data_IF_071787059205
#
_entry.id   IF_071787059205
#
_cell.length_a   1.000
_cell.length_b   1.000
_cell.length_c   1.000
_cell.angle_alpha   90.00
_cell.angle_beta   90.00
_cell.angle_gamma   90.00
#
_symmetry.space_group_name_H-M   'P 1'
#
loop_
_entity.id
_entity.type
_entity.pdbx_description
1 polymer ?
#
# COMPACT_ATOMS: atom_id res chain seq x y z
N UNK A 1 -8.53 -20.46 34.79
CA UNK A 1 -7.66 -21.01 33.32
C UNK A 1 -7.00 -19.66 32.68
N UNK A 2 -5.98 -19.72 32.34
CA UNK A 2 -5.38 -19.53 31.27
C UNK A 2 -6.04 -19.42 29.55
N UNK A 3 -5.88 -18.06 28.98
CA UNK A 3 -6.61 -18.50 27.70
C UNK A 3 -4.82 -18.25 26.76
N UNK A 4 -4.37 -18.90 25.39
CA UNK A 4 -3.32 -17.92 24.79
C UNK A 4 -4.60 -18.11 23.23
N UNK A 5 -3.70 -17.30 22.49
CA UNK A 5 -3.58 -16.53 21.04
C UNK A 5 -3.64 -17.88 19.88
N UNK A 6 -4.33 -18.30 19.05
CA UNK A 6 -3.99 -19.32 18.42
C UNK A 6 -3.51 -18.86 16.56
N UNK A 7 -3.85 -17.44 16.60
CA UNK A 7 -3.38 -16.38 15.15
C UNK A 7 -2.46 -15.54 16.04
N UNK A 8 -1.93 -14.52 15.13
CA UNK A 8 -1.15 -13.44 16.25
C UNK A 8 -2.10 -12.18 16.43
N UNK A 9 -2.31 -11.53 17.52
CA UNK A 9 -3.15 -11.01 18.22
C UNK A 9 -2.85 -9.15 17.75
N UNK A 10 -3.57 -8.76 17.83
CA UNK A 10 -3.20 -6.81 17.17
C UNK A 10 -2.97 -6.95 18.87
N UNK A 11 -1.50 -5.53 18.69
CA UNK A 11 -1.06 -5.02 19.59
C UNK A 11 0.57 -5.66 20.05
N UNK A 12 0.92 -6.45 19.39
CA UNK A 12 2.47 -6.65 19.98
C UNK A 12 3.07 -6.11 18.88
N UNK A 13 4.06 -5.74 19.61
CA UNK A 13 5.64 -4.95 18.65
C UNK A 13 5.74 -5.32 17.23
N UNK A 14 5.58 -6.72 17.09
CA UNK A 14 6.53 -7.63 15.96
C UNK A 14 5.66 -7.86 14.84
N UNK A 15 4.37 -7.75 15.47
CA UNK A 15 3.19 -8.50 14.54
C UNK A 15 3.24 -7.55 13.38
N UNK A 16 3.64 -6.36 12.86
CA UNK A 16 3.99 -5.74 11.33
C UNK A 16 4.85 -6.35 10.87
N UNK A 17 6.20 -6.32 11.51
CA UNK A 17 7.16 -6.96 10.80
C UNK A 17 6.47 -8.28 10.53
N UNK A 18 6.08 -9.01 11.25
CA UNK A 18 6.27 -10.46 10.61
C UNK A 18 5.25 -10.74 10.23
N UNK A 19 4.11 -10.17 9.75
CA UNK A 19 2.97 -10.34 9.10
C UNK A 19 3.71 -9.78 7.46
N UNK A 20 4.38 -8.39 7.29
CA UNK A 20 4.38 -7.76 6.30
C UNK A 20 5.53 -9.21 5.70
N UNK A 21 6.87 -9.52 6.45
CA UNK A 21 7.83 -10.47 5.70
C UNK A 21 6.99 -11.51 5.25
N UNK A 22 5.54 -12.17 5.71
CA UNK A 22 5.05 -13.36 4.93
C UNK A 22 4.96 -12.73 3.68
N UNK A 23 3.93 -11.37 3.97
CA UNK A 23 3.36 -11.33 2.44
C UNK A 23 4.37 -11.43 1.29
N UNK A 24 5.39 -10.64 1.77
CA UNK A 24 6.07 -9.95 0.93
C UNK A 24 7.00 -11.50 0.09
N UNK A 25 6.79 -12.41 1.30
CA UNK A 25 7.69 -13.61 0.81
C UNK A 25 6.77 -14.05 -0.05
N UNK A 26 5.77 -14.36 -0.10
CA UNK A 26 4.48 -14.92 -1.03
C UNK A 26 4.38 -14.35 -2.21
N UNK A 27 4.21 -13.16 -2.08
CA UNK A 27 3.87 -12.11 -3.20
C UNK A 27 5.33 -12.59 -4.07
N UNK A 28 6.46 -12.34 -4.05
CA UNK A 28 8.18 -12.64 -4.37
C UNK A 28 8.14 -12.93 -5.73
N UNK A 29 7.14 -14.22 -6.29
CA UNK A 29 7.13 -14.64 -7.52
C UNK A 29 6.41 -13.89 -8.28
N UNK A 30 5.55 -13.20 -7.98
CA UNK A 30 4.76 -11.82 -8.75
C UNK A 30 5.22 -10.65 -8.60
N UNK A 31 6.20 -10.42 -8.30
CA UNK A 31 6.60 -8.73 -7.78
C UNK A 31 6.58 -7.72 -9.31
N UNK A 32 6.86 -8.39 -10.25
CA UNK A 32 6.65 -7.82 -11.42
C UNK A 32 4.93 -7.13 -11.70
N UNK A 33 4.18 -7.64 -11.25
CA UNK A 33 2.87 -7.12 -11.40
C UNK A 33 2.30 -6.56 -10.11
N UNK A 34 2.83 -7.04 -9.16
CA UNK A 34 2.26 -7.34 -7.30
C UNK A 34 3.19 -6.29 -6.57
N UNK A 35 3.02 -4.86 -5.81
CA UNK A 35 3.37 -5.04 -4.90
C UNK A 35 3.09 -4.96 -3.61
N UNK A 36 3.57 -4.91 -2.71
CA UNK A 36 3.15 -5.45 -0.98
C UNK A 36 4.00 -4.16 0.06
N UNK A 37 3.04 -3.46 0.81
CA UNK A 37 3.18 -2.67 1.39
C UNK A 37 2.65 -3.30 2.84
N UNK A 38 3.07 -3.81 4.14
CA UNK A 38 2.09 -4.41 5.16
C UNK A 38 1.07 -5.04 5.21
N UNK A 39 0.14 -4.46 4.91
CA UNK A 39 -1.69 -4.76 4.93
C UNK A 39 -1.94 -4.86 3.68
N UNK A 40 -1.11 -3.47 2.54
CA UNK A 40 -1.48 -3.09 1.19
C UNK A 40 -0.77 -4.59 0.33
N UNK A 41 -1.97 -4.88 -0.49
CA UNK A 41 -1.70 -5.37 -1.97
C UNK A 41 -1.65 -4.39 -2.97
N UNK A 42 -0.74 -4.30 -3.93
CA UNK A 42 -0.98 -3.30 -5.11
C UNK A 42 -1.07 -4.02 -5.96
N UNK A 43 -2.04 -4.54 -7.20
CA UNK A 43 -1.88 -5.13 -8.35
C UNK A 43 -1.72 -4.04 -9.14
N UNK A 44 -0.60 -4.24 -10.48
CA UNK A 44 -0.78 -3.47 -11.88
C UNK A 44 -0.54 -4.30 -13.28
N UNK A 45 -1.13 -3.88 -13.96
CA UNK A 45 -1.15 -4.53 -15.08
C UNK A 45 -1.59 -3.58 -16.49
N UNK A 46 -0.58 -4.22 -17.78
CA UNK A 46 -0.45 -3.46 -18.55
C UNK A 46 -0.93 -4.31 -19.89
N UNK A 47 -1.08 -3.83 -21.09
CA UNK A 47 -1.69 -4.59 -22.03
C UNK A 47 -0.46 -5.32 -22.23
N UNK A 48 -0.47 -6.18 -23.32
CA UNK A 48 0.12 -7.31 -24.07
C UNK A 48 0.14 -7.29 -25.17
N UNK A 49 1.00 -7.91 -26.03
CA UNK A 49 0.48 -8.75 -27.27
C UNK A 49 -0.35 -9.63 -27.51
N UNK A 50 -1.74 -9.54 -27.71
CA UNK A 50 -2.85 -10.10 -28.10
C UNK A 50 -4.08 -10.07 -26.88
N UNK A 51 -3.66 -9.29 -25.87
CA UNK A 51 -4.48 -8.78 -24.92
C UNK A 51 -4.73 -7.51 -24.66
N UNK A 52 -5.80 -6.78 -24.23
CA UNK A 52 -6.13 -5.81 -23.13
C UNK A 52 -5.68 -5.89 -22.40
N UNK A 53 -5.46 -4.87 -21.71
CA UNK A 53 -5.33 -4.29 -20.04
C UNK A 53 -6.35 -4.89 -19.08
N UNK A 54 -7.18 -4.55 -19.35
CA UNK A 54 -8.58 -5.80 -18.43
C UNK A 54 -8.20 -6.77 -18.65
N UNK A 55 -7.89 -7.95 -19.73
CA UNK A 55 -7.65 -8.72 -19.70
C UNK A 55 -7.11 -9.41 -19.15
N UNK A 56 -5.54 -8.92 -19.30
CA UNK A 56 -3.94 -9.16 -18.54
C UNK A 56 -4.17 -8.57 -16.72
N UNK A 57 -4.81 -8.01 -16.68
CA UNK A 57 -5.14 -7.56 -15.15
C UNK A 57 -6.18 -8.71 -14.27
N UNK A 58 -6.90 -9.49 -15.18
CA UNK A 58 -8.07 -10.39 -14.88
C UNK A 58 -7.37 -11.87 -14.47
N UNK A 59 -5.90 -11.71 -14.83
CA UNK A 59 -5.40 -13.16 -15.21
C UNK A 59 -4.15 -12.67 -14.09
N UNK A 60 -3.32 -11.48 -13.91
CA UNK A 60 -2.89 -11.54 -12.94
C UNK A 60 -3.57 -11.57 -11.44
N UNK A 61 -4.91 -11.31 -11.54
CA UNK A 61 -5.92 -11.03 -10.60
C UNK A 61 -6.62 -12.50 -9.62
N UNK A 62 -6.66 -13.11 -10.89
CA UNK A 62 -6.91 -14.69 -10.48
C UNK A 62 -5.47 -14.96 -9.46
N UNK A 63 -3.91 -15.13 -10.03
CA UNK A 63 -3.32 -15.36 -9.61
C UNK A 63 -3.00 -15.00 -8.79
N UNK A 64 -3.23 -13.73 -8.29
CA UNK A 64 -3.25 -13.28 -6.98
C UNK A 64 -4.54 -13.90 -5.56
N UNK A 65 -5.28 -13.77 -5.89
CA UNK A 65 -6.63 -14.40 -5.77
C UNK A 65 -6.67 -15.86 -5.04
N UNK A 66 -5.90 -16.90 -6.21
CA UNK A 66 -5.49 -18.07 -5.71
C UNK A 66 -4.47 -18.36 -4.90
N UNK A 67 -3.21 -17.47 -5.10
CA UNK A 67 -2.14 -17.27 -3.89
C UNK A 67 -2.82 -16.92 -2.49
N UNK A 68 -3.09 -16.14 -2.18
CA UNK A 68 -4.10 -15.65 -0.90
C UNK A 68 -5.07 -16.94 -0.84
N UNK A 69 -5.82 -17.47 -1.52
CA UNK A 69 -6.79 -18.70 -0.94
C UNK A 69 -5.98 -19.42 -0.46
N UNK A 70 -4.85 -20.26 -1.14
CA UNK A 70 -3.68 -21.24 -0.97
C UNK A 70 -3.60 -20.64 0.67
N UNK A 71 -3.04 -19.68 1.07
CA UNK A 71 -2.14 -19.47 2.27
C UNK A 71 -3.40 -18.69 3.57
N UNK A 72 -4.64 -18.94 2.87
CA UNK A 72 -5.58 -18.50 3.57
C UNK A 72 -5.46 -16.47 4.24
N UNK A 73 -4.45 -15.96 3.36
CA UNK A 73 -5.23 -14.35 3.28
C UNK A 73 -6.52 -14.12 3.22
N UNK A 74 -7.11 -13.09 3.90
CA UNK A 74 -8.62 -12.43 3.45
C UNK A 74 -8.10 -11.07 3.41
N UNK A 75 -8.97 -10.32 2.30
CA UNK A 75 -8.57 -9.01 2.23
C UNK A 75 -9.99 -8.37 2.75
N UNK A 76 -10.21 -7.05 2.96
CA UNK A 76 -11.13 -6.40 3.66
C UNK A 76 -12.07 -5.89 2.21
N UNK A 77 -13.39 -6.41 1.64
CA UNK A 77 -13.86 -6.18 0.22
C UNK A 77 -14.00 -4.61 0.50
N UNK A 78 -14.52 -3.55 2.20
CA UNK A 78 -15.04 -2.57 1.65
C UNK A 78 -13.92 -1.60 1.85
N UNK A 79 -12.30 -1.96 1.75
CA UNK A 79 -11.59 -1.32 1.54
C UNK A 79 -10.56 -1.58 0.21
N UNK A 80 -11.04 -2.55 -0.33
CA UNK A 80 -10.91 -2.95 -1.87
C UNK A 80 -10.89 -1.90 -2.62
N UNK A 81 -10.33 -1.65 -3.60
CA UNK A 81 -10.39 -0.61 -4.76
C UNK A 81 -10.29 -0.93 -5.89
N UNK A 82 -10.94 -1.06 -6.89
CA UNK A 82 -10.89 -2.01 -8.04
C UNK A 82 -10.79 -0.92 -9.64
N UNK A 83 -10.11 -0.52 -10.40
CA UNK A 83 -10.11 -0.33 -11.71
C UNK A 83 -10.04 1.59 -11.27
N UNK A 84 -9.95 1.65 -10.40
CA UNK A 84 -9.67 3.29 -10.16
C UNK A 84 -8.60 4.05 -10.74
N UNK A 85 -9.41 5.20 -11.42
CA UNK A 85 -7.76 6.05 -12.69
C UNK A 85 -7.16 6.38 -11.30
N UNK A 86 -6.98 6.69 -9.98
CA UNK A 86 -6.15 7.10 -8.81
C UNK A 86 -6.71 6.42 -7.85
N UNK A 87 -5.74 5.36 -7.19
CA UNK A 87 -6.05 4.49 -6.11
C UNK A 87 -4.74 5.00 -5.26
N UNK A 88 -5.61 5.18 -3.64
CA UNK A 88 -4.67 5.41 -2.69
C UNK A 88 -4.18 4.14 -2.48
N UNK A 89 -2.78 4.28 -1.71
CA UNK A 89 -1.76 2.94 -1.32
C UNK A 89 -0.60 3.96 -0.35
N UNK A 90 -1.02 2.95 0.90
CA UNK A 90 0.21 3.64 1.47
C UNK A 90 0.20 4.98 1.92
N UNK A 91 -0.65 5.95 1.83
CA UNK A 91 -0.78 6.72 2.37
C UNK A 91 -0.21 8.41 1.36
N UNK A 92 -0.44 7.23 0.03
CA UNK A 92 -0.55 8.76 -1.17
C UNK A 92 -1.47 7.81 -2.34
N UNK A 93 -1.66 8.92 -3.16
CA UNK A 93 -2.20 8.21 -4.59
C UNK A 93 -1.48 8.29 -5.65
N UNK A 94 -1.87 7.27 -6.27
CA UNK A 94 -1.17 6.60 -7.32
C UNK A 94 -1.90 6.76 -8.98
N UNK A 95 -1.78 7.75 -9.49
CA UNK A 95 -2.71 8.09 -10.77
C UNK A 95 -2.11 7.65 -12.01
N UNK A 96 -2.47 8.27 -13.10
CA UNK A 96 -1.51 8.05 -14.31
C UNK A 96 -0.73 9.03 -14.44
N UNK A 97 -0.11 10.33 -13.41
CA UNK A 97 1.05 11.13 -13.64
C UNK A 97 1.73 10.99 -12.58
N UNK A 98 1.93 9.66 -12.18
CA UNK A 98 2.45 8.98 -10.97
C UNK A 98 2.13 9.46 -9.43
N UNK A 99 2.20 9.20 -8.87
CA UNK A 99 2.62 9.22 -6.98
C UNK A 99 2.23 11.10 -6.67
N UNK A 100 1.60 11.07 -6.30
CA UNK A 100 0.67 11.70 -5.81
C UNK A 100 0.74 11.95 -3.75
N UNK A 101 0.87 13.30 -3.77
CA UNK A 101 0.54 13.46 -1.89
C UNK A 101 -0.86 13.34 -1.19
N UNK A 102 -1.26 12.79 -0.56
CA UNK A 102 -2.39 12.77 -0.06
C UNK A 102 -2.81 14.51 0.55
N UNK A 103 -4.10 15.04 -0.38
CA UNK A 103 -4.44 16.02 0.04
C UNK A 103 -4.64 16.52 1.51
N UNK A 104 -5.29 15.80 2.25
CA UNK A 104 -5.86 15.73 3.88
C UNK A 104 -4.56 15.76 4.24
N UNK A 105 -3.59 15.10 4.47
CA UNK A 105 -2.03 15.21 4.78
C UNK A 105 -1.55 16.49 3.98
N UNK A 106 -1.58 17.29 3.12
CA UNK A 106 -1.09 18.42 2.90
C UNK A 106 -1.96 19.52 3.41
N UNK A 107 -3.59 19.37 3.68
CA UNK A 107 -4.15 19.99 4.55
C UNK A 107 -3.64 20.19 6.03
N UNK A 108 -3.37 19.39 6.16
CA UNK A 108 -3.07 18.90 7.33
C UNK A 108 -2.09 19.77 8.21
N UNK A 109 -1.07 19.48 7.43
CA UNK A 109 0.71 20.18 7.57
C UNK A 109 0.40 21.43 6.99
N UNK A 110 -0.41 22.14 6.31
CA UNK A 110 -0.56 23.40 6.27
C UNK A 110 -1.33 23.96 6.91
N UNK A 111 -2.48 23.79 7.93
CA UNK A 111 -3.07 24.28 8.77
C UNK A 111 -2.12 24.19 10.20
N UNK A 112 -1.41 23.18 10.29
CA UNK A 112 -1.07 22.92 11.71
C UNK A 112 -0.74 24.62 12.45
N UNK A 113 -1.22 24.33 13.41
CA UNK A 113 -0.86 25.38 14.12
C UNK A 113 0.55 25.84 14.71
N UNK A 114 1.14 27.13 14.79
CA UNK A 114 2.18 27.58 15.23
C UNK A 114 2.70 26.98 16.08
N UNK A 115 3.67 26.04 16.27
CA UNK A 115 4.13 24.91 17.52
C UNK A 115 4.45 25.93 18.39
N UNK A 116 3.75 25.57 19.72
CA UNK A 116 4.14 26.72 20.89
C UNK A 116 5.07 26.07 21.50
N UNK A 117 5.75 24.18 21.75
CA UNK A 117 6.85 24.04 22.13
C UNK A 117 7.51 22.88 21.17
N UNK A 118 9.03 22.62 22.17
CA UNK A 118 9.89 21.57 21.21
C UNK A 118 8.93 19.99 21.04
N UNK A 119 8.11 19.83 21.55
CA UNK A 119 7.19 18.43 21.53
C UNK A 119 6.54 18.70 19.97
N UNK A 120 6.01 19.91 19.70
CA UNK A 120 5.20 20.33 18.86
C UNK A 120 5.89 20.50 17.85
N UNK A 121 6.66 21.22 17.93
CA UNK A 121 7.96 21.43 16.57
C UNK A 121 8.28 20.23 16.17
N UNK A 122 8.99 19.28 17.11
CA UNK A 122 9.70 17.65 16.37
C UNK A 122 8.01 16.81 16.03
N UNK A 123 7.02 16.78 16.22
CA UNK A 123 5.77 16.18 15.66
C UNK A 123 5.53 16.77 14.10
N UNK A 124 5.70 18.08 14.06
CA UNK A 124 5.17 18.92 13.16
C UNK A 124 6.27 18.42 11.86
N UNK A 125 7.37 19.16 12.47
CA UNK A 125 8.45 18.55 11.75
C UNK A 125 8.52 16.93 10.90
N UNK A 126 7.98 16.05 11.71
CA UNK A 126 7.96 14.57 11.33
C UNK A 126 6.87 14.27 10.39
N UNK A 127 5.98 15.56 10.56
CA UNK A 127 4.65 15.12 9.33
C UNK A 127 5.17 15.71 8.51
N UNK A 128 5.77 17.03 8.26
CA UNK A 128 6.40 17.64 7.10
C UNK A 128 7.43 17.11 6.17
N UNK A 129 8.10 16.02 6.94
CA UNK A 129 9.07 15.31 6.29
C UNK A 129 8.30 14.71 4.96
N UNK A 130 7.14 14.12 5.50
CA UNK A 130 6.28 13.31 4.78
C UNK A 130 6.36 13.85 3.02
N UNK A 131 6.23 15.22 3.22
CA UNK A 131 6.12 16.12 1.86
C UNK A 131 7.55 16.21 1.01
N UNK A 132 8.70 15.76 1.27
CA UNK A 132 10.04 16.02 1.00
C UNK A 132 9.62 15.55 -0.37
N UNK A 133 9.41 13.62 -0.27
CA UNK A 133 9.40 13.12 -1.29
C UNK A 133 8.35 13.58 -2.26
N UNK A 134 7.81 14.84 -2.06
CA UNK A 134 7.11 15.11 -3.30
C UNK A 134 7.11 16.62 -3.44
N UNK A 135 8.32 17.08 -3.13
CA UNK A 135 9.11 18.59 -3.50
C UNK A 135 10.19 18.49 -5.07
N UNK A 136 9.94 19.28 -5.34
CA UNK A 136 10.81 19.24 -7.08
C UNK A 136 11.97 19.24 -6.97
N UNK A 137 12.85 19.72 -5.93
CA UNK A 137 14.61 20.62 -5.75
C UNK A 137 15.12 19.69 -4.85
N UNK A 138 14.47 18.42 -3.74
CA UNK A 138 15.30 17.69 -3.43
C UNK A 138 15.96 16.80 -3.50
N UNK A 139 17.33 16.38 -4.39
CA UNK A 139 17.79 15.30 -4.47
C UNK A 139 17.96 14.05 -5.47
N UNK A 140 18.36 14.32 -6.89
CA UNK A 140 18.89 13.19 -7.76
C UNK A 140 19.25 12.29 -7.11
N UNK A 141 18.01 11.15 -7.03
CA UNK A 141 18.32 9.77 -6.27
C UNK A 141 17.20 9.19 -6.90
N UNK A 142 17.25 8.39 -8.01
CA UNK A 142 15.89 6.75 -8.31
C UNK A 142 15.90 6.46 -7.53
N UNK A 143 14.83 5.74 -7.67
CA UNK A 143 14.12 4.49 -7.11
C UNK A 143 13.88 4.07 -5.54
N UNK A 144 12.44 4.77 -5.50
CA UNK A 144 11.63 3.69 -5.31
C UNK A 144 11.01 3.21 -6.61
N UNK A 145 10.93 1.90 -6.68
CA UNK A 145 10.36 0.80 -8.25
C UNK A 145 8.70 1.47 -8.31
N UNK A 146 8.57 2.73 -9.05
CA UNK A 146 7.40 3.29 -9.17
C UNK A 146 6.59 2.24 -10.32
N UNK A 147 5.56 2.21 -9.13
CA UNK A 147 4.77 0.92 -10.01
C UNK A 147 4.14 1.42 -11.64
N UNK A 148 4.47 0.56 -12.68
CA UNK A 148 4.50 0.88 -14.12
C UNK A 148 2.95 1.55 -14.19
N UNK A 149 3.06 3.09 -14.49
CA UNK A 149 2.01 4.32 -14.33
C UNK A 149 0.87 4.18 -15.50
N UNK A 150 1.02 3.52 -16.32
CA UNK A 150 -0.15 2.47 -17.15
C UNK A 150 -0.93 1.56 -16.97
N UNK A 151 -2.09 1.73 -17.09
CA UNK A 151 -2.43 0.40 -17.36
C UNK A 151 -3.81 -0.22 -15.88
N UNK A 152 -4.56 -1.36 -16.15
CA UNK A 152 -5.42 -1.30 -14.73
C UNK A 152 -4.50 -1.56 -13.42
N UNK A 153 -5.29 -1.10 -12.64
CA UNK A 153 -4.99 -0.93 -11.14
C UNK A 153 -5.70 -1.46 -10.08
N UNK A 154 -5.62 -2.17 -8.91
CA UNK A 154 -6.45 -2.69 -8.05
C UNK A 154 -5.53 -2.74 -6.37
N UNK A 155 -6.23 -1.85 -5.62
CA UNK A 155 -5.19 -2.52 -4.19
C UNK A 155 -6.23 -2.89 -3.42
N UNK A 156 -5.80 -4.28 -2.61
CA UNK A 156 -6.54 -4.86 -1.53
C UNK A 156 -6.15 -4.44 -0.38
N UNK A 157 -6.62 -4.17 0.57
CA UNK A 157 -6.41 -4.34 2.24
C UNK A 157 -6.68 -5.61 2.75
N UNK A 158 -5.30 -6.31 3.36
CA UNK A 158 -5.22 -7.74 3.80
C UNK A 158 -6.17 -7.31 5.54
N UNK A 159 -7.17 -8.24 5.67
CA UNK A 159 -7.28 -8.25 7.08
C UNK A 159 -6.44 -9.08 7.67
N UNK A 160 -5.51 -8.22 9.19
CA UNK A 160 -4.60 -8.77 9.85
C UNK A 160 -5.11 -9.64 10.53
N UNK A 161 -5.72 -11.25 10.20
CA UNK A 161 -6.21 -12.41 11.04
C UNK A 161 -7.35 -11.43 11.90
N UNK A 162 -7.84 -11.34 11.62
CA UNK A 162 -9.37 -11.32 12.46
C UNK A 162 -10.46 -12.06 11.48
N UNK A 163 -10.09 -13.20 11.44
CA UNK A 163 -10.57 -14.76 11.10
C UNK A 163 -11.37 -15.15 12.33
N UNK A 164 -12.34 -14.68 13.23
CA UNK A 164 -13.20 -14.88 13.95
C UNK A 164 -14.46 -14.51 13.92
#
# INVERSE_FOLDING_TARGET
MLWEWLVMPQGLSNAPATFNRLVTQLFRRMRHFVQTYFDDIFVHSRASEGKTAVEAHLDHLREVLLCMRENRLYANIYKCIFGAEEIPFSGCFLGKDGVRADPEKICAIAQWPVPASQKDLRKWLSMANYLHKYSANYVDGKTTEEPSQEGCRVVMDLEGSTGF
#
